data_IF_628580905720
#
_entry.id   IF_628580905720
#
_cell.length_a   1.000
_cell.length_b   1.000
_cell.length_c   1.000
_cell.angle_alpha   90.00
_cell.angle_beta   90.00
_cell.angle_gamma   90.00
#
_symmetry.space_group_name_H-M   'P 1'
#
loop_
_entity.id
_entity.type
_entity.pdbx_description
1 polymer ?
#
# COMPACT_ATOMS: atom_id res chain seq x y z
N UNK A 1 48.36 31.17 -35.85
CA UNK A 1 46.92 31.41 -35.10
C UNK A 1 46.51 30.95 -33.65
N UNK A 2 47.52 31.20 -33.08
CA UNK A 2 47.12 30.45 -31.30
C UNK A 2 46.71 29.11 -31.06
N UNK A 3 47.47 28.33 -30.33
CA UNK A 3 46.82 27.30 -29.09
C UNK A 3 45.92 27.69 -27.89
N UNK A 4 45.29 26.92 -27.89
CA UNK A 4 45.66 26.45 -26.20
C UNK A 4 44.48 25.17 -26.18
N UNK A 5 45.09 24.07 -25.07
CA UNK A 5 44.44 23.64 -23.88
C UNK A 5 43.82 23.84 -22.48
N UNK A 6 42.74 23.67 -22.32
CA UNK A 6 42.34 23.38 -20.66
C UNK A 6 40.88 23.72 -20.46
N UNK A 7 40.76 22.40 -19.12
CA UNK A 7 40.06 22.80 -18.27
C UNK A 7 38.83 22.67 -18.26
N UNK A 8 37.76 21.93 -16.97
CA UNK A 8 36.84 21.21 -16.36
C UNK A 8 35.78 22.74 -16.10
N UNK A 9 34.56 22.25 -15.65
CA UNK A 9 33.79 22.16 -14.39
C UNK A 9 32.75 23.63 -14.38
N UNK A 10 31.53 23.09 -13.50
CA UNK A 10 30.18 23.94 -13.31
C UNK A 10 29.13 23.33 -13.70
N UNK A 11 27.92 23.43 -13.35
CA UNK A 11 27.28 24.11 -12.31
C UNK A 11 26.10 22.80 -11.39
N UNK A 12 26.50 22.59 -10.35
CA UNK A 12 25.14 22.02 -9.41
C UNK A 12 23.97 23.27 -9.53
N UNK A 13 23.10 22.98 -9.90
CA UNK A 13 22.30 24.19 -9.67
C UNK A 13 21.35 23.89 -8.21
N UNK A 14 21.42 23.81 -7.40
CA UNK A 14 20.83 24.13 -6.22
C UNK A 14 19.79 25.48 -5.45
N UNK A 15 18.23 24.85 -6.23
CA UNK A 15 17.49 25.95 -5.88
C UNK A 15 16.57 26.39 -4.17
N UNK A 16 16.90 27.49 -3.53
CA UNK A 16 16.49 27.41 -2.67
C UNK A 16 14.74 27.31 -2.25
N UNK A 17 13.94 26.60 -0.94
CA UNK A 17 12.77 26.93 -0.85
C UNK A 17 13.11 27.24 0.48
N UNK A 18 12.76 28.53 0.82
CA UNK A 18 12.51 29.22 1.99
C UNK A 18 10.94 28.69 3.05
N UNK A 19 10.98 28.60 4.00
CA UNK A 19 10.44 27.93 4.95
C UNK A 19 9.04 28.18 5.30
N UNK A 20 8.68 27.02 5.81
CA UNK A 20 7.18 27.35 6.59
C UNK A 20 7.95 26.69 7.83
N UNK A 21 7.64 27.37 9.27
CA UNK A 21 7.68 27.07 10.32
C UNK A 21 6.63 26.06 10.60
N UNK A 22 6.54 24.87 10.63
CA UNK A 22 5.58 23.88 11.05
C UNK A 22 6.34 23.72 12.57
N UNK A 23 5.26 24.12 13.61
CA UNK A 23 5.51 23.59 15.35
C UNK A 23 5.04 22.11 14.75
N UNK A 24 6.53 21.27 14.60
CA UNK A 24 5.67 20.17 15.31
C UNK A 24 5.97 20.09 16.75
N UNK A 25 4.54 20.09 17.38
CA UNK A 25 4.48 19.52 18.63
C UNK A 25 4.53 17.97 18.62
N UNK A 26 5.46 17.81 19.28
CA UNK A 26 5.64 16.22 19.44
C UNK A 26 4.39 15.55 19.77
N UNK A 27 4.15 14.59 19.24
CA UNK A 27 3.08 13.69 19.53
C UNK A 27 3.96 12.42 19.62
N UNK A 28 4.46 12.11 21.34
CA UNK A 28 5.20 10.85 21.39
C UNK A 28 3.76 9.43 21.24
N UNK A 29 3.55 9.53 20.12
CA UNK A 29 2.66 7.83 19.88
C UNK A 29 3.59 6.95 20.45
N UNK A 30 3.35 6.75 21.61
CA UNK A 30 3.93 5.48 22.33
C UNK A 30 3.33 4.02 21.60
N UNK A 31 3.39 3.70 20.46
CA UNK A 31 2.93 2.84 19.74
C UNK A 31 3.85 1.31 19.73
N UNK A 32 3.22 0.43 21.38
CA UNK A 32 3.53 -0.66 21.45
C UNK A 32 2.87 -1.50 20.11
N UNK A 33 2.69 -1.55 19.25
CA UNK A 33 2.08 -2.43 17.90
C UNK A 33 2.72 -3.55 17.98
N UNK A 34 2.24 -4.63 18.66
CA UNK A 34 2.72 -5.85 18.20
C UNK A 34 2.96 -6.22 16.73
N UNK A 35 4.21 -6.46 16.06
CA UNK A 35 4.29 -6.99 15.22
C UNK A 35 3.62 -8.42 14.69
N UNK A 36 2.43 -8.17 14.55
CA UNK A 36 1.93 -9.76 14.03
C UNK A 36 1.93 -10.12 13.07
N UNK A 37 3.02 -11.32 12.82
CA UNK A 37 3.49 -12.10 11.73
C UNK A 37 2.55 -12.48 10.52
N UNK A 38 1.65 -11.77 9.86
CA UNK A 38 0.80 -12.34 8.79
C UNK A 38 1.08 -13.83 8.71
N UNK A 39 0.40 -14.81 9.12
CA UNK A 39 0.74 -16.28 8.88
C UNK A 39 -0.31 -16.80 7.66
N UNK A 40 -0.03 -16.66 6.16
CA UNK A 40 -1.02 -17.11 5.54
C UNK A 40 -0.71 -19.02 4.83
N UNK A 41 -1.83 -19.67 5.56
CA UNK A 41 -1.60 -21.32 4.78
C UNK A 41 -0.78 -21.02 2.87
N UNK A 42 -0.37 -21.94 2.79
CA UNK A 42 0.49 -22.03 1.60
C UNK A 42 -0.47 -21.61 0.20
N UNK A 43 -1.70 -21.97 0.50
CA UNK A 43 -2.56 -22.60 -0.15
C UNK A 43 -3.35 -20.83 -0.38
N UNK A 44 -3.43 -20.30 0.35
CA UNK A 44 -4.20 -18.92 0.65
C UNK A 44 -2.94 -17.96 0.16
N UNK A 45 -1.58 -18.05 0.38
CA UNK A 45 -0.49 -17.17 -0.22
C UNK A 45 -0.75 -17.19 -1.43
N UNK A 46 -0.40 -18.32 -2.25
CA UNK A 46 -0.62 -18.73 -3.25
C UNK A 46 -1.85 -17.83 -4.20
N UNK A 47 -2.99 -18.22 -3.48
CA UNK A 47 -4.44 -17.24 -4.24
C UNK A 47 -4.48 -16.07 -4.03
N UNK A 48 -3.69 -15.72 -3.10
CA UNK A 48 -3.58 -13.52 -2.70
C UNK A 48 -2.50 -13.23 -4.06
N UNK A 49 -1.02 -13.99 -3.98
CA UNK A 49 -0.44 -14.01 -4.99
C UNK A 49 -0.77 -13.39 -6.57
N UNK A 50 -1.78 -15.00 -6.76
CA UNK A 50 -2.33 -14.80 -7.94
C UNK A 50 -3.66 -13.81 -8.62
N UNK A 51 -3.86 -13.62 -7.45
CA UNK A 51 -5.05 -12.48 -7.63
C UNK A 51 -4.98 -11.10 -7.87
N UNK A 52 -3.47 -10.29 -7.04
CA UNK A 52 -2.69 -9.26 -6.96
C UNK A 52 -1.71 -9.36 -8.35
N UNK A 53 -1.21 -10.45 -9.16
CA UNK A 53 -0.39 -10.30 -10.58
C UNK A 53 -1.89 -10.29 -11.76
N UNK A 54 -3.00 -11.14 -11.54
CA UNK A 54 -4.00 -10.27 -12.39
C UNK A 54 -4.41 -8.61 -12.36
N UNK A 55 -4.90 -8.87 -10.61
CA UNK A 55 -4.90 -6.81 -10.77
C UNK A 55 -3.58 -6.34 -11.54
N UNK A 56 -2.27 -6.61 -11.18
CA UNK A 56 -1.13 -5.66 -12.16
C UNK A 56 -1.49 -5.71 -13.48
N UNK A 57 -1.76 -6.68 -13.95
CA UNK A 57 -2.17 -7.07 -15.45
C UNK A 57 -2.99 -6.16 -15.85
N UNK A 58 -4.20 -6.01 -14.93
CA UNK A 58 -5.86 -5.46 -15.48
C UNK A 58 -4.71 -3.57 -15.43
N UNK A 59 -4.04 -3.35 -14.07
CA UNK A 59 -3.22 -1.67 -14.11
C UNK A 59 -2.38 -1.71 -15.79
N UNK A 60 -1.89 -2.69 -15.88
CA UNK A 60 -1.08 -2.30 -16.93
C UNK A 60 -1.79 -2.33 -18.51
N UNK A 61 -2.97 -3.05 -18.59
CA UNK A 61 -3.73 -2.90 -19.54
C UNK A 61 -4.68 -1.50 -19.34
N UNK A 62 -4.93 -0.81 -18.43
CA UNK A 62 -5.53 0.39 -18.33
C UNK A 62 -4.60 1.64 -18.39
N UNK A 63 -3.11 1.69 -18.24
CA UNK A 63 -2.14 2.83 -18.23
C UNK A 63 -2.00 1.95 -20.22
N UNK A 64 -2.42 0.97 -20.68
CA UNK A 64 -2.43 1.34 -22.65
C UNK A 64 -3.21 1.69 -23.03
N UNK A 65 -4.63 1.81 -22.40
CA UNK A 65 -5.79 1.87 -23.04
C UNK A 65 -5.73 4.23 -23.00
N UNK A 66 -4.96 4.39 -21.63
CA UNK A 66 -4.80 5.82 -21.63
C UNK A 66 -3.63 5.93 -22.74
N UNK A 67 -2.38 5.28 -22.93
CA UNK A 67 -1.76 5.90 -24.13
C UNK A 67 -2.12 6.02 -25.39
N UNK A 68 -3.33 5.10 -25.66
CA UNK A 68 -3.93 5.02 -27.12
C UNK A 68 -5.25 5.90 -26.92
N UNK A 69 -5.23 7.03 -26.10
CA UNK A 69 -6.41 7.86 -25.93
C UNK A 69 -7.85 7.16 -25.94
N UNK A 70 -8.10 5.94 -25.53
CA UNK A 70 -9.28 5.20 -25.04
C UNK A 70 -10.39 6.25 -25.16
N UNK A 71 -11.79 5.93 -25.24
CA UNK A 71 -12.73 6.69 -24.78
C UNK A 71 -12.85 6.62 -23.00
N UNK A 72 -13.05 7.54 -22.58
CA UNK A 72 -12.88 7.96 -20.39
C UNK A 72 -14.30 6.57 -20.27
N UNK A 73 -15.54 6.73 -20.71
CA UNK A 73 -16.33 5.89 -20.18
C UNK A 73 -15.94 4.36 -19.74
N UNK A 74 -14.68 4.10 -20.81
CA UNK A 74 -14.41 2.76 -20.98
C UNK A 74 -13.01 2.34 -19.90
N UNK A 75 -12.31 3.61 -19.37
CA UNK A 75 -11.35 3.41 -19.14
C UNK A 75 -11.77 3.78 -17.29
N UNK A 76 -12.69 3.88 -17.24
CA UNK A 76 -13.34 3.89 -15.90
C UNK A 76 -14.19 2.71 -15.35
N UNK A 77 -14.32 1.97 -16.53
CA UNK A 77 -14.99 0.37 -16.38
C UNK A 77 -14.11 -0.31 -15.87
N UNK A 78 -12.84 -0.36 -16.07
CA UNK A 78 -11.48 -1.20 -16.11
C UNK A 78 -10.79 -0.43 -14.86
N UNK A 79 -11.27 0.75 -14.55
CA UNK A 79 -10.51 1.21 -12.90
C UNK A 79 -12.08 0.54 -11.95
N UNK A 80 -12.93 0.62 -12.48
CA UNK A 80 -14.10 -0.19 -11.42
C UNK A 80 -13.61 -1.65 -11.54
N UNK A 81 -13.48 -1.98 -12.34
CA UNK A 81 -13.02 -3.55 -12.50
C UNK A 81 -12.15 -3.82 -11.39
N UNK A 82 -10.54 -3.00 -11.65
CA UNK A 82 -9.67 -3.29 -10.81
C UNK A 82 -10.06 -3.14 -8.88
N UNK A 83 -10.39 -1.86 -8.96
CA UNK A 83 -11.35 -1.45 -7.47
C UNK A 83 -12.15 -2.55 -6.81
N UNK A 84 -12.86 -3.38 -7.82
CA UNK A 84 -13.69 -4.53 -7.52
C UNK A 84 -13.26 -5.61 -7.24
N UNK A 85 -11.74 -5.85 -7.71
CA UNK A 85 -10.54 -6.88 -8.03
C UNK A 85 -10.10 -6.72 -6.44
N UNK A 86 -9.82 -5.40 -5.66
CA UNK A 86 -8.76 -5.49 -4.45
C UNK A 86 -9.75 -5.45 -3.48
N UNK A 87 -11.16 -5.11 -3.73
CA UNK A 87 -11.71 -5.24 -2.23
C UNK A 87 -12.17 -6.72 -2.27
N UNK A 88 -12.13 -7.89 -3.03
CA UNK A 88 -11.95 -8.72 -3.15
C UNK A 88 -10.47 -9.64 -2.58
N UNK A 89 -9.40 -9.06 -2.72
CA UNK A 89 -8.25 -9.46 -2.09
C UNK A 89 -8.31 -8.81 -0.45
N UNK A 90 -8.56 -7.86 -0.29
CA UNK A 90 -8.46 -7.33 1.06
C UNK A 90 -9.48 -7.98 2.09
N UNK A 91 -10.77 -8.30 1.33
CA UNK A 91 -11.60 -9.21 2.39
C UNK A 91 -10.85 -10.48 2.20
N UNK A 92 -10.32 -11.55 1.71
CA UNK A 92 -9.77 -12.79 1.85
C UNK A 92 -8.68 -12.84 3.23
N UNK A 93 -8.01 -11.22 2.83
CA UNK A 93 -7.24 -11.05 3.96
C UNK A 93 -7.22 -10.60 5.15
N UNK A 94 -8.46 -9.83 5.63
CA UNK A 94 -9.21 -9.40 6.73
C UNK A 94 -10.23 -10.50 7.07
N UNK A 95 -10.58 -11.52 6.31
CA UNK A 95 -11.30 -12.79 6.98
C UNK A 95 -10.34 -13.85 7.35
N UNK A 96 -9.15 -13.93 7.25
CA UNK A 96 -8.25 -14.40 7.65
C UNK A 96 -7.60 -13.66 9.03
N UNK A 97 -7.62 -12.75 8.95
CA UNK A 97 -6.96 -11.74 10.01
C UNK A 97 -7.60 -12.31 11.00
N UNK A 98 -9.61 -12.12 11.09
CA UNK A 98 -10.39 -12.03 11.78
C UNK A 98 -10.43 -14.05 12.27
N UNK A 99 -10.19 -14.89 11.50
CA UNK A 99 -10.04 -15.98 12.21
C UNK A 99 -8.83 -16.30 13.32
N UNK A 100 -7.50 -15.76 12.77
CA UNK A 100 -6.24 -16.06 13.46
C UNK A 100 -6.47 -15.26 14.73
N UNK A 101 -7.13 -13.64 14.89
CA UNK A 101 -7.10 -13.29 16.52
C UNK A 101 -8.38 -13.79 17.20
N UNK A 102 -9.37 -14.74 16.64
CA UNK A 102 -10.40 -14.90 17.30
C UNK A 102 -9.50 -16.71 17.57
N UNK A 103 -9.15 -17.52 16.64
CA UNK A 103 -8.29 -18.53 17.58
C UNK A 103 -7.41 -18.51 18.60
N UNK A 104 -6.58 -17.15 18.42
CA UNK A 104 -5.57 -17.18 19.88
C UNK A 104 -6.36 -16.75 20.82
N UNK A 105 -7.34 -15.40 21.23
CA UNK A 105 -8.26 -15.35 22.02
C UNK A 105 -8.56 -16.40 22.80
N UNK A 106 -9.08 -17.31 22.06
CA UNK A 106 -9.22 -18.77 22.43
C UNK A 106 -8.09 -19.53 23.24
N UNK A 107 -7.54 -19.37 22.31
CA UNK A 107 -6.10 -20.36 22.75
C UNK A 107 -5.26 -19.51 24.17
N UNK A 108 -5.11 -18.45 23.79
CA UNK A 108 -4.05 -17.67 25.17
C UNK A 108 -4.97 -17.11 26.49
N UNK A 109 -6.25 -16.90 25.78
CA UNK A 109 -7.47 -16.36 27.11
C UNK A 109 -7.68 -14.71 26.63
N UNK A 110 -6.08 -14.57 26.05
CA UNK A 110 -6.43 -12.82 25.81
C UNK A 110 -7.37 -12.33 25.14
N UNK A 111 -8.84 -12.08 25.56
CA UNK A 111 -10.03 -11.37 24.53
C UNK A 111 -9.71 -9.80 24.40
N UNK A 112 -9.29 -8.97 25.55
CA UNK A 112 -9.61 -8.04 25.10
C UNK A 112 -8.66 -7.38 24.16
N UNK A 113 -7.10 -8.19 24.51
CA UNK A 113 -6.01 -7.36 23.22
C UNK A 113 -6.59 -7.95 21.88
N UNK A 114 -7.10 -9.10 21.89
CA UNK A 114 -7.30 -9.25 20.41
C UNK A 114 -8.41 -8.48 19.47
N UNK A 115 -9.63 -8.33 20.64
CA UNK A 115 -10.61 -7.17 19.88
C UNK A 115 -10.28 -6.46 19.81
N UNK A 116 -9.18 -5.76 20.40
CA UNK A 116 -8.79 -3.94 20.17
C UNK A 116 -7.85 -4.34 18.26
N UNK A 117 -6.85 -5.02 18.41
CA UNK A 117 -5.87 -5.54 17.15
C UNK A 117 -7.02 -5.91 16.36
N UNK A 118 -7.92 -6.11 16.50
CA UNK A 118 -9.38 -6.58 14.93
C UNK A 118 -10.19 -4.89 14.91
N UNK A 119 -10.32 -4.28 16.47
CA UNK A 119 -10.95 -2.94 15.54
C UNK A 119 -9.97 -1.76 15.18
N UNK A 120 -8.52 -2.41 15.08
CA UNK A 120 -8.00 -1.88 14.61
C UNK A 120 -7.28 -1.24 12.91
N UNK A 121 -7.58 -2.87 12.90
CA UNK A 121 -7.61 -3.79 11.59
C UNK A 121 -8.75 -3.12 10.61
N UNK A 122 -9.97 -3.26 11.71
CA UNK A 122 -11.18 -2.33 10.64
C UNK A 122 -10.79 -1.07 10.39
N UNK A 123 -10.48 -0.60 11.08
CA UNK A 123 -10.67 1.01 10.87
C UNK A 123 -9.77 1.34 9.60
N UNK A 124 -8.60 0.52 9.68
CA UNK A 124 -7.64 1.01 8.51
C UNK A 124 -8.29 0.09 7.15
N UNK A 125 -9.09 -0.74 7.45
CA UNK A 125 -10.18 -1.09 6.24
C UNK A 125 -11.21 -0.41 5.48
N UNK A 126 -11.59 0.07 6.32
CA UNK A 126 -12.99 0.78 6.55
C UNK A 126 -13.01 2.46 6.06
N UNK A 127 -13.19 2.77 4.73
CA UNK A 127 -12.82 3.99 4.59
C UNK A 127 -13.66 5.07 5.51
#
# INVERSE_FOLDING_TARGET
MTNNTFAKSGENQNYPHQGWNHHHTEHEHGENHSEHHHVHDEESLRRIINRLSRIEGHIRGIKTMVKESRPCPDVLVQIAAVRGALDRVSRIILDEHLTQCIGRAAEQGNIEGEIEELKAALDRFLP
#
